data_IF_226810558275
#
_entry.id   IF_226810558275
#
_cell.length_a   1.000
_cell.length_b   1.000
_cell.length_c   1.000
_cell.angle_alpha   90.00
_cell.angle_beta   90.00
_cell.angle_gamma   90.00
#
_symmetry.space_group_name_H-M   'P 1'
#
loop_
_entity.id
_entity.type
_entity.pdbx_description
1 polymer ?
#
# COMPACT_ATOMS: atom_id res chain seq x y z
N UNK A 1 -9.54 21.99 -21.57
CA UNK A 1 -9.34 21.22 -22.69
C UNK A 1 -10.88 19.93 -22.59
N UNK A 2 -12.22 20.20 -22.88
CA UNK A 2 -13.02 18.79 -23.04
C UNK A 2 -13.18 17.94 -24.08
N UNK A 3 -12.26 16.45 -23.80
CA UNK A 3 -12.30 15.78 -24.27
C UNK A 3 -13.45 15.00 -24.74
N UNK A 4 -14.75 15.87 -25.55
CA UNK A 4 -15.67 15.80 -25.86
C UNK A 4 -15.83 14.48 -27.01
N UNK A 5 -16.31 12.84 -26.31
CA UNK A 5 -16.06 12.13 -28.09
C UNK A 5 -17.78 12.21 -28.72
N UNK A 6 -17.23 11.64 -29.49
CA UNK A 6 -17.96 11.82 -31.13
C UNK A 6 -19.07 11.44 -30.44
N UNK A 7 -20.49 12.14 -31.11
CA UNK A 7 -22.07 11.68 -30.78
C UNK A 7 -22.56 10.12 -30.51
N UNK A 8 -22.91 9.31 -29.75
CA UNK A 8 -23.24 8.41 -29.54
C UNK A 8 -24.08 7.92 -30.18
N UNK A 9 -23.58 6.93 -31.04
CA UNK A 9 -24.59 5.63 -32.24
C UNK A 9 -25.46 5.15 -31.42
N UNK A 10 -26.66 4.70 -31.88
CA UNK A 10 -27.95 3.90 -31.70
C UNK A 10 -26.89 2.38 -31.16
N UNK A 11 -27.53 1.80 -29.61
CA UNK A 11 -27.05 0.54 -29.62
C UNK A 11 -28.57 -0.55 -28.55
N UNK A 12 -28.58 -1.60 -28.96
CA UNK A 12 -29.29 -2.38 -28.43
C UNK A 12 -29.34 -2.63 -26.46
N UNK A 13 -30.52 -2.02 -26.13
CA UNK A 13 -30.48 -2.14 -24.71
C UNK A 13 -30.97 -2.86 -23.95
N UNK A 14 -31.08 -4.38 -24.77
CA UNK A 14 -31.67 -5.72 -23.53
C UNK A 14 -30.11 -6.02 -23.66
N UNK A 15 -28.88 -5.95 -24.16
CA UNK A 15 -27.94 -6.64 -24.17
C UNK A 15 -26.86 -6.82 -22.79
N UNK A 16 -27.33 -7.58 -22.30
CA UNK A 16 -26.81 -7.30 -20.97
C UNK A 16 -24.98 -8.12 -21.17
N UNK A 17 -23.65 -7.12 -20.62
CA UNK A 17 -22.51 -7.22 -20.51
C UNK A 17 -21.69 -7.11 -18.81
N UNK A 18 -21.40 -8.18 -18.74
CA UNK A 18 -20.56 -7.81 -17.52
C UNK A 18 -19.30 -6.59 -16.89
N UNK A 19 -19.11 -6.35 -18.23
CA UNK A 19 -17.68 -5.44 -18.47
C UNK A 19 -18.72 -3.51 -18.39
N UNK A 20 -20.17 -3.91 -18.50
CA UNK A 20 -20.87 -2.37 -18.47
C UNK A 20 -21.29 -1.74 -20.01
N UNK A 21 -21.12 -3.14 -21.25
CA UNK A 21 -21.51 -2.94 -22.24
C UNK A 21 -21.30 -1.63 -23.24
N UNK A 22 -22.14 -0.57 -23.30
CA UNK A 22 -22.09 0.22 -24.58
C UNK A 22 -22.14 2.10 -23.78
N UNK A 23 -21.50 2.67 -24.01
CA UNK A 23 -21.56 3.91 -23.33
C UNK A 23 -21.34 4.25 -21.43
N UNK A 24 -21.04 3.14 -21.01
CA UNK A 24 -21.38 3.32 -19.34
C UNK A 24 -20.56 4.20 -18.57
N UNK A 25 -20.24 5.78 -18.79
CA UNK A 25 -19.75 6.52 -18.41
C UNK A 25 -20.16 6.97 -16.75
N UNK A 26 -21.55 6.99 -16.74
CA UNK A 26 -22.40 7.04 -15.35
C UNK A 26 -23.76 6.48 -14.92
N UNK A 27 -23.20 5.33 -14.36
CA UNK A 27 -24.24 4.48 -14.27
C UNK A 27 -24.64 5.07 -12.90
N UNK A 28 -26.19 5.36 -12.56
CA UNK A 28 -26.35 6.16 -11.16
C UNK A 28 -26.06 6.00 -9.92
N UNK A 29 -25.83 5.02 -9.68
CA UNK A 29 -24.29 4.30 -8.20
C UNK A 29 -22.79 4.28 -8.81
N UNK A 30 -22.76 4.66 -9.85
CA UNK A 30 -21.25 4.77 -10.06
C UNK A 30 -19.68 4.79 -8.66
N UNK A 31 -20.45 6.04 -7.94
CA UNK A 31 -19.36 6.23 -6.52
C UNK A 31 -20.05 5.76 -5.16
N UNK A 32 -21.32 5.03 -4.76
CA UNK A 32 -21.65 3.65 -3.94
C UNK A 32 -20.58 2.78 -4.37
N UNK A 33 -20.81 2.37 -5.56
CA UNK A 33 -20.18 0.74 -5.51
C UNK A 33 -18.92 0.93 -6.23
N UNK A 34 -17.81 2.13 -6.59
CA UNK A 34 -16.81 2.19 -6.62
C UNK A 34 -16.19 2.48 -5.34
N UNK A 35 -16.92 3.23 -4.14
CA UNK A 35 -16.22 2.97 -3.14
C UNK A 35 -16.76 1.99 -2.06
N UNK A 36 -17.85 0.99 -2.36
CA UNK A 36 -17.65 -0.46 -1.95
C UNK A 36 -16.45 -1.30 -2.50
N UNK A 37 -15.91 -1.43 -3.63
CA UNK A 37 -15.01 -1.92 -4.49
C UNK A 37 -13.89 -1.84 -4.13
N UNK A 38 -13.09 -0.54 -3.75
CA UNK A 38 -12.03 -0.11 -3.15
C UNK A 38 -12.34 -0.19 -1.33
N UNK A 39 -12.99 -0.17 -0.76
CA UNK A 39 -12.82 -0.41 0.64
C UNK A 39 -12.77 -2.48 0.49
N UNK A 40 -13.51 -3.19 -0.24
CA UNK A 40 -13.26 -4.82 -0.38
C UNK A 40 -12.23 -4.77 -0.62
N UNK A 41 -11.08 -3.78 -1.51
CA UNK A 41 -9.50 -4.01 -2.30
C UNK A 41 -8.84 -3.92 -0.82
N UNK A 42 -9.42 -2.56 -0.54
CA UNK A 42 -8.32 -2.57 0.43
C UNK A 42 -8.29 -3.59 1.93
N UNK A 43 -9.70 -3.59 2.35
CA UNK A 43 -9.29 -4.91 3.22
C UNK A 43 -8.73 -6.02 3.16
N UNK A 44 -9.08 -6.27 1.78
CA UNK A 44 -8.35 -8.10 1.31
C UNK A 44 -6.73 -7.52 1.45
N UNK A 45 -6.13 -6.26 0.45
CA UNK A 45 -4.19 -6.07 0.57
C UNK A 45 -4.23 -6.09 2.26
N UNK A 46 -4.55 -5.21 2.98
CA UNK A 46 -4.55 -5.48 4.32
C UNK A 46 -4.30 -6.62 5.41
N UNK A 47 -5.57 -7.19 4.83
CA UNK A 47 -5.24 -8.83 5.51
C UNK A 47 -4.11 -9.14 4.47
N UNK A 48 -3.84 -9.55 3.74
CA UNK A 48 -2.60 -10.10 3.28
C UNK A 48 -0.96 -9.72 3.75
N UNK A 49 -1.09 -8.31 3.73
CA UNK A 49 -0.05 -7.60 3.96
C UNK A 49 0.05 -7.94 5.64
N UNK A 50 -1.05 -8.20 6.15
CA UNK A 50 -0.65 -8.06 7.71
C UNK A 50 -0.77 -10.05 7.96
N UNK A 51 -0.73 -10.58 6.77
CA UNK A 51 -0.43 -12.25 7.44
C UNK A 51 0.82 -12.33 6.54
N UNK A 52 1.49 -11.62 5.85
CA UNK A 52 2.47 -11.36 5.36
C UNK A 52 3.73 -11.11 6.09
N UNK A 53 3.51 -10.24 6.90
CA UNK A 53 4.25 -9.33 8.14
C UNK A 53 4.56 -10.25 9.27
N UNK A 54 3.68 -11.27 9.28
CA UNK A 54 3.86 -12.42 10.70
C UNK A 54 4.14 -13.42 10.06
N UNK A 55 4.93 -14.26 8.82
CA UNK A 55 4.99 -14.97 8.10
C UNK A 55 6.15 -15.37 7.67
N UNK A 56 6.67 -14.15 7.16
CA UNK A 56 7.65 -14.08 6.30
C UNK A 56 8.89 -13.62 7.26
N UNK A 57 9.75 -14.65 6.96
CA UNK A 57 11.12 -14.62 7.32
C UNK A 57 11.88 -13.46 6.35
N UNK A 58 13.03 -12.59 6.89
CA UNK A 58 13.62 -11.60 6.18
C UNK A 58 15.18 -11.05 6.72
N UNK A 59 15.84 -12.48 6.64
CA UNK A 59 17.27 -12.92 6.86
C UNK A 59 17.75 -11.20 6.23
N UNK A 60 18.39 -10.69 7.32
CA UNK A 60 19.25 -9.92 6.82
C UNK A 60 20.60 -10.24 7.26
N UNK A 61 22.08 -9.82 6.69
CA UNK A 61 23.44 -10.12 6.54
C UNK A 61 23.26 -9.71 7.92
N UNK A 62 24.42 -10.37 8.69
CA UNK A 62 24.88 -10.10 9.95
C UNK A 62 26.02 -9.06 10.20
N UNK A 63 25.68 -7.77 9.44
CA UNK A 63 26.51 -6.57 9.57
C UNK A 63 26.12 -5.39 9.84
N UNK A 64 26.38 -4.44 10.70
CA UNK A 64 25.91 -3.40 11.40
C UNK A 64 25.49 -2.35 10.22
N UNK A 65 26.44 -2.54 9.12
CA UNK A 65 25.87 -1.40 8.28
C UNK A 65 24.97 -1.72 6.82
N UNK A 66 24.30 -3.23 7.39
CA UNK A 66 23.66 -3.85 6.08
C UNK A 66 22.57 -2.84 5.93
N UNK A 67 21.80 -2.81 4.58
CA UNK A 67 20.77 -2.19 4.61
C UNK A 67 19.77 -3.05 4.67
N UNK A 68 18.97 -2.60 5.97
CA UNK A 68 17.70 -3.35 5.93
C UNK A 68 16.53 -2.94 5.32
N UNK A 69 15.74 -4.14 4.78
CA UNK A 69 14.35 -3.96 3.89
C UNK A 69 13.50 -2.83 4.48
N UNK A 70 12.89 -1.80 4.11
CA UNK A 70 11.55 -0.76 4.89
C UNK A 70 11.11 -1.77 5.81
N UNK A 71 10.58 -2.55 4.82
CA UNK A 71 9.25 -3.20 5.64
C UNK A 71 9.25 -4.52 6.39
N UNK A 72 10.57 -4.46 6.95
CA UNK A 72 11.36 -5.74 8.26
C UNK A 72 11.18 -5.06 8.96
N UNK A 73 10.70 -3.82 9.45
CA UNK A 73 10.57 -3.04 10.55
C UNK A 73 9.49 -3.51 10.71
N UNK A 74 8.03 -3.33 10.36
CA UNK A 74 6.70 -3.86 10.71
C UNK A 74 6.43 -5.69 10.58
N UNK A 75 7.97 -6.26 10.26
CA UNK A 75 7.72 -7.49 10.56
C UNK A 75 7.38 -8.27 12.17
N UNK A 76 6.92 -9.47 12.46
CA UNK A 76 7.17 -10.38 13.85
C UNK A 76 8.75 -10.41 13.75
N UNK A 77 9.23 -11.14 13.29
CA UNK A 77 10.23 -11.94 13.10
C UNK A 77 12.00 -10.99 13.50
N UNK A 78 11.71 -10.04 13.45
CA UNK A 78 12.48 -8.56 13.28
C UNK A 78 13.69 -8.83 13.95
N UNK A 79 13.53 -8.70 15.22
CA UNK A 79 14.61 -9.17 16.30
C UNK A 79 15.58 -10.38 15.74
N UNK A 80 14.61 -11.33 15.27
CA UNK A 80 15.39 -12.40 15.04
C UNK A 80 16.29 -12.93 14.00
N UNK A 81 15.57 -12.26 12.77
CA UNK A 81 16.28 -11.72 11.62
C UNK A 81 17.67 -10.84 11.46
N UNK A 82 17.21 -10.05 12.42
CA UNK A 82 18.27 -8.17 12.43
C UNK A 82 18.90 -8.27 13.75
N UNK A 83 20.14 -8.80 14.16
CA UNK A 83 20.63 -8.99 15.78
C UNK A 83 20.79 -7.52 15.72
N UNK A 84 21.43 -6.24 15.20
CA UNK A 84 21.80 -5.30 15.24
C UNK A 84 20.50 -4.10 15.00
N UNK A 85 19.35 -4.55 15.43
CA UNK A 85 18.52 -3.62 14.77
C UNK A 85 18.45 -2.55 16.27
N UNK A 86 18.62 -2.73 17.71
CA UNK A 86 18.19 -1.76 18.69
C UNK A 86 19.40 -1.26 19.03
N UNK A 87 20.72 -1.44 18.33
CA UNK A 87 21.70 -0.87 18.24
C UNK A 87 21.83 0.41 17.32
N UNK A 88 20.93 0.23 16.62
CA UNK A 88 20.40 1.27 15.28
C UNK A 88 19.87 2.11 15.84
N UNK A 89 18.91 1.60 16.50
CA UNK A 89 17.42 2.63 16.60
C UNK A 89 18.10 3.59 17.62
N UNK A 90 18.86 3.29 18.88
CA UNK A 90 19.53 3.60 19.70
C UNK A 90 20.52 5.47 19.24
N UNK A 91 21.21 4.79 18.43
CA UNK A 91 22.41 5.29 17.13
C UNK A 91 21.62 6.67 17.14
N UNK A 92 20.55 6.36 15.83
CA UNK A 92 19.77 7.01 15.35
C UNK A 92 18.55 8.09 16.70
N UNK A 93 18.76 7.95 17.84
CA UNK A 93 17.82 8.35 18.56
C UNK A 93 18.96 9.35 19.50
N UNK A 94 20.01 9.13 19.95
CA UNK A 94 21.36 10.00 20.25
C UNK A 94 21.34 10.96 18.82
N UNK A 95 21.80 10.99 17.52
CA UNK A 95 21.74 12.25 16.71
C UNK A 95 20.94 12.72 17.11
N UNK A 96 19.74 12.10 16.93
CA UNK A 96 18.60 13.19 16.50
C UNK A 96 18.46 13.99 17.78
N UNK A 97 18.73 13.63 19.27
CA UNK A 97 18.61 14.31 20.42
C UNK A 97 19.89 15.46 20.25
N UNK A 98 21.22 15.48 19.53
CA UNK A 98 22.43 16.29 19.36
C UNK A 98 22.25 16.94 18.06
N UNK A 99 21.35 16.65 16.96
CA UNK A 99 20.96 17.75 16.28
C UNK A 99 19.66 18.79 16.71
N UNK A 100 18.67 18.38 17.40
CA UNK A 100 17.81 18.98 18.26
C UNK A 100 18.55 20.21 19.48
N UNK A 101 19.99 19.91 20.24
CA UNK A 101 20.20 20.46 20.88
C UNK A 101 21.32 21.91 19.90
N UNK A 102 21.90 21.02 18.49
CA UNK A 102 22.38 22.36 18.55
C UNK A 102 21.66 23.23 17.11
N UNK A 103 20.37 23.39 17.41
CA UNK A 103 19.61 24.23 16.92
C UNK A 103 18.42 25.49 17.57
N UNK A 104 19.18 24.97 19.13
CA UNK A 104 18.69 26.03 20.07
C UNK A 104 19.99 26.53 20.86
#
# INVERSE_FOLDING_TARGET
MKLGGTPRFPYPKTIYYFSGGYWNNKPYNCQRNGFIVQCLLAATLTTVFYISTRLERRVTPPHKDAHTVPTQALSKHKLEDDPYYLIRKEQKKIEKKQHQSAHH
#
